data_IF_521811020338
#
_entry.id   IF_521811020338
#
_cell.length_a   1.000
_cell.length_b   1.000
_cell.length_c   1.000
_cell.angle_alpha   90.00
_cell.angle_beta   90.00
_cell.angle_gamma   90.00
#
_symmetry.space_group_name_H-M   'P 1'
#
loop_
_entity.id
_entity.type
_entity.pdbx_description
1 polymer ?
#
# COMPACT_ATOMS: atom_id res chain seq x y z
N UNK A 1 -46.24 -40.78 29.28
CA UNK A 1 -46.89 -39.58 30.17
C UNK A 1 -46.21 -38.62 28.71
N UNK A 2 -46.79 -38.41 27.63
CA UNK A 2 -47.56 -37.68 27.29
C UNK A 2 -48.16 -36.25 27.54
N UNK A 3 -47.81 -35.64 26.76
CA UNK A 3 -47.96 -34.38 26.18
C UNK A 3 -48.56 -32.74 27.75
N UNK A 4 -48.18 -31.89 27.93
CA UNK A 4 -48.81 -30.71 27.13
C UNK A 4 -47.98 -29.42 26.47
N UNK A 5 -48.18 -28.94 25.04
CA UNK A 5 -47.76 -27.75 25.28
C UNK A 5 -48.70 -26.76 25.07
N UNK A 6 -48.18 -25.28 25.55
CA UNK A 6 -49.43 -24.19 24.88
C UNK A 6 -50.26 -23.62 26.41
N UNK A 7 -50.60 -22.52 25.89
CA UNK A 7 -50.51 -21.47 24.94
C UNK A 7 -49.95 -20.27 24.48
N UNK A 8 -49.93 -19.50 23.14
CA UNK A 8 -49.44 -18.29 22.91
C UNK A 8 -51.16 -17.65 22.07
N UNK A 9 -51.26 -16.64 23.01
CA UNK A 9 -52.31 -15.42 22.56
C UNK A 9 -51.81 -14.44 23.27
N UNK A 10 -52.12 -13.13 22.66
CA UNK A 10 -52.77 -12.44 21.64
C UNK A 10 -52.36 -11.05 21.26
N UNK A 11 -52.53 -10.71 19.77
CA UNK A 11 -52.83 -9.42 18.99
C UNK A 11 -52.44 -7.89 19.90
N UNK A 12 -52.03 -7.22 18.69
CA UNK A 12 -51.27 -5.92 18.81
C UNK A 12 -51.98 -6.29 17.44
N UNK A 13 -52.81 -5.91 17.00
CA UNK A 13 -53.67 -5.54 15.30
C UNK A 13 -53.69 -3.97 15.04
N UNK A 14 -53.45 -3.68 13.62
CA UNK A 14 -54.20 -2.82 12.93
C UNK A 14 -53.70 -1.52 12.56
N UNK A 15 -53.17 -0.68 11.60
CA UNK A 15 -53.47 0.17 10.95
C UNK A 15 -52.27 0.98 10.30
N UNK A 16 -52.70 0.35 8.87
CA UNK A 16 -52.09 1.03 7.82
C UNK A 16 -52.70 2.70 7.34
N UNK A 17 -52.51 3.82 7.34
CA UNK A 17 -52.34 4.75 6.04
C UNK A 17 -51.76 5.81 5.93
N UNK A 18 -51.25 6.02 4.86
CA UNK A 18 -51.10 7.73 4.22
C UNK A 18 -50.04 8.19 3.14
N UNK A 19 -50.40 7.46 1.69
CA UNK A 19 -49.79 7.88 0.66
C UNK A 19 -50.41 9.61 0.50
N UNK A 20 -49.16 10.40 0.27
CA UNK A 20 -49.53 11.42 -0.76
C UNK A 20 -47.82 11.71 -1.25
N UNK A 21 -48.05 11.13 -3.09
CA UNK A 21 -48.19 12.01 -3.92
C UNK A 21 -47.43 12.86 -3.79
N UNK A 22 -46.88 12.79 -4.84
CA UNK A 22 -45.44 13.90 -5.84
C UNK A 22 -45.93 14.87 -6.51
N UNK A 23 -44.97 15.68 -7.78
CA UNK A 23 -45.40 15.80 -8.78
C UNK A 23 -44.62 15.71 -9.20
N UNK A 24 -44.99 14.72 -10.88
CA UNK A 24 -44.08 15.04 -12.27
C UNK A 24 -44.18 16.41 -12.55
N UNK A 25 -42.85 16.63 -13.12
CA UNK A 25 -42.48 17.52 -14.43
C UNK A 25 -42.44 16.82 -15.29
N UNK A 26 -43.19 16.92 -16.33
CA UNK A 26 -43.40 16.24 -17.40
C UNK A 26 -42.20 17.03 -18.49
N UNK A 27 -41.81 16.33 -19.65
CA UNK A 27 -41.28 16.37 -20.65
C UNK A 27 -41.46 17.22 -21.56
N UNK A 28 -39.96 17.66 -22.52
CA UNK A 28 -39.97 17.79 -23.72
C UNK A 28 -39.63 19.35 -23.96
N UNK A 29 -38.65 19.68 -24.81
CA UNK A 29 -38.43 19.68 -26.22
C UNK A 29 -37.06 19.63 -26.86
N UNK A 30 -37.18 19.04 -27.57
CA UNK A 30 -35.42 19.33 -28.46
C UNK A 30 -35.81 20.80 -29.12
N UNK A 31 -34.88 21.24 -30.24
CA UNK A 31 -34.98 21.37 -31.51
C UNK A 31 -33.68 20.57 -31.86
N UNK A 32 -34.08 20.56 -33.52
CA UNK A 32 -32.85 19.93 -34.35
C UNK A 32 -32.00 20.95 -35.01
N UNK A 33 -30.73 20.52 -35.70
CA UNK A 33 -30.48 20.50 -36.58
C UNK A 33 -30.22 22.02 -37.46
N UNK A 34 -28.67 22.35 -36.96
CA UNK A 34 -27.98 23.35 -38.29
C UNK A 34 -26.58 23.24 -38.22
N UNK A 35 -25.91 22.71 -38.67
CA UNK A 35 -25.39 22.62 -39.70
C UNK A 35 -24.13 22.00 -40.02
N UNK A 36 -24.33 20.83 -41.25
CA UNK A 36 -23.02 20.21 -41.67
C UNK A 36 -22.03 21.83 -42.05
N UNK A 37 -20.58 21.23 -41.51
CA UNK A 37 -19.62 21.53 -42.70
C UNK A 37 -18.28 20.84 -42.27
N UNK A 38 -18.63 19.95 -43.46
CA UNK A 38 -17.27 19.25 -44.22
C UNK A 38 -16.01 19.73 -44.48
N UNK A 39 -15.14 19.71 -43.89
CA UNK A 39 -13.89 20.51 -44.52
C UNK A 39 -12.92 19.64 -44.80
N UNK A 40 -12.99 19.51 -46.29
CA UNK A 40 -12.91 18.81 -47.21
C UNK A 40 -10.79 18.84 -47.26
N UNK A 41 -10.21 18.03 -47.03
CA UNK A 41 -8.30 18.03 -47.04
C UNK A 41 -8.17 18.69 -47.93
N UNK A 42 -6.84 19.37 -47.94
CA UNK A 42 -5.96 19.58 -48.99
C UNK A 42 -5.06 18.85 -48.95
N UNK A 43 -4.99 17.81 -50.11
CA UNK A 43 -3.69 16.89 -50.69
C UNK A 43 -2.81 17.68 -51.14
N UNK A 44 -1.89 17.39 -50.31
CA UNK A 44 -0.40 17.50 -50.75
C UNK A 44 0.15 17.14 -50.99
N UNK A 45 0.95 16.80 -52.17
CA UNK A 45 2.06 15.69 -52.32
C UNK A 45 3.33 15.45 -51.82
N UNK A 46 3.58 14.38 -51.81
CA UNK A 46 4.38 13.40 -51.02
C UNK A 46 5.55 13.85 -51.75
N UNK A 47 6.91 14.33 -51.10
CA UNK A 47 8.30 14.13 -51.55
C UNK A 47 9.26 12.82 -51.21
N UNK A 48 9.25 11.94 -52.19
CA UNK A 48 10.23 11.10 -52.97
C UNK A 48 11.16 10.89 -51.20
N UNK A 49 11.31 9.53 -51.11
CA UNK A 49 12.74 9.08 -50.18
C UNK A 49 13.31 8.62 -51.08
N UNK A 50 14.70 9.33 -50.65
CA UNK A 50 15.89 8.68 -51.31
C UNK A 50 16.18 7.33 -51.35
N UNK A 51 16.10 6.41 -52.31
CA UNK A 51 16.70 5.15 -52.61
C UNK A 51 18.03 5.23 -52.78
N UNK A 52 19.18 5.11 -51.75
CA UNK A 52 20.54 4.89 -52.08
C UNK A 52 20.80 3.09 -52.13
N UNK A 53 20.85 2.87 -53.06
CA UNK A 53 21.53 1.40 -53.31
C UNK A 53 22.17 0.63 -52.46
N UNK A 54 21.84 -0.65 -52.80
CA UNK A 54 22.38 -1.56 -52.43
C UNK A 54 23.76 -1.69 -53.34
N UNK A 55 24.92 -2.50 -52.56
CA UNK A 55 25.84 -3.18 -53.28
C UNK A 55 25.67 -4.76 -53.47
N UNK A 56 25.46 -5.13 -54.82
CA UNK A 56 25.64 -6.32 -54.78
C UNK A 56 26.97 -7.06 -54.87
N UNK A 57 27.03 -8.13 -54.28
CA UNK A 57 28.24 -8.77 -54.08
C UNK A 57 28.73 -8.52 -55.56
N UNK A 58 30.35 -9.31 -55.08
CA UNK A 58 31.43 -9.79 -56.25
C UNK A 58 32.60 -11.30 -55.37
N UNK A 59 32.44 -12.09 -55.45
CA UNK A 59 33.19 -12.98 -54.42
C UNK A 59 34.69 -13.05 -55.26
N UNK A 60 35.65 -13.35 -54.73
CA UNK A 60 37.05 -13.69 -55.24
C UNK A 60 37.91 -14.54 -54.26
N UNK A 61 38.75 -15.41 -54.52
CA UNK A 61 39.22 -16.11 -53.73
C UNK A 61 40.58 -15.67 -52.94
N UNK A 62 41.06 -16.14 -51.63
CA UNK A 62 42.34 -16.23 -51.01
C UNK A 62 42.20 -16.43 -49.38
N UNK A 63 42.52 -18.24 -49.35
CA UNK A 63 43.30 -18.67 -48.18
C UNK A 63 43.93 -17.68 -47.42
N UNK A 64 44.54 -17.70 -46.40
CA UNK A 64 45.38 -17.41 -45.43
C UNK A 64 44.61 -17.81 -43.73
N UNK A 65 45.37 -19.31 -43.15
CA UNK A 65 44.73 -19.72 -42.05
C UNK A 65 46.10 -19.39 -41.09
N UNK A 66 45.90 -18.17 -39.97
CA UNK A 66 46.90 -17.70 -39.03
C UNK A 66 46.08 -18.06 -37.65
N UNK A 67 46.13 -18.95 -37.12
CA UNK A 67 46.08 -19.43 -35.36
C UNK A 67 45.58 -17.85 -34.35
N UNK A 68 44.34 -18.38 -33.14
CA UNK A 68 44.57 -17.63 -32.86
C UNK A 68 45.62 -17.71 -31.58
N UNK A 69 46.18 -16.66 -31.44
CA UNK A 69 46.94 -15.76 -29.77
C UNK A 69 46.47 -16.53 -28.86
N UNK A 70 46.78 -17.71 -27.86
CA UNK A 70 46.19 -17.57 -26.24
C UNK A 70 46.91 -16.84 -25.59
N UNK A 71 46.39 -15.69 -24.57
CA UNK A 71 46.69 -14.85 -23.78
C UNK A 71 46.40 -15.82 -22.47
N UNK A 72 48.11 -16.00 -21.81
CA UNK A 72 48.73 -16.91 -21.13
C UNK A 72 48.58 -15.28 -19.41
N UNK A 73 48.00 -15.75 -18.84
CA UNK A 73 48.20 -14.74 -17.67
C UNK A 73 49.26 -15.57 -16.58
N UNK A 74 50.78 -14.81 -16.52
CA UNK A 74 51.68 -15.29 -15.97
C UNK A 74 51.14 -15.09 -14.20
N UNK A 75 50.01 -16.30 -13.85
CA UNK A 75 49.78 -16.89 -11.89
C UNK A 75 51.88 -16.89 -11.56
N UNK A 76 51.69 -15.95 -10.88
CA UNK A 76 52.83 -16.26 -9.40
C UNK A 76 53.96 -15.10 -9.86
N UNK A 77 54.44 -14.23 -9.19
CA UNK A 77 55.11 -13.80 -8.51
C UNK A 77 54.55 -12.68 -7.47
N UNK A 78 54.34 -12.90 -5.81
CA UNK A 78 54.12 -11.94 -4.70
C UNK A 78 52.80 -10.94 -4.61
N UNK A 79 52.52 -11.10 -3.63
CA UNK A 79 51.35 -10.30 -2.77
C UNK A 79 52.70 -9.54 -1.64
N UNK A 80 52.43 -8.23 -2.14
CA UNK A 80 53.14 -7.53 -1.24
C UNK A 80 52.12 -7.41 0.33
N UNK A 81 52.27 -7.63 1.33
CA UNK A 81 51.84 -7.39 2.85
C UNK A 81 51.32 -6.07 2.55
N UNK A 82 50.18 -5.41 2.66
CA UNK A 82 49.85 -4.25 3.49
C UNK A 82 50.00 -4.27 4.74
N UNK A 83 50.80 -3.79 5.17
CA UNK A 83 51.43 -3.52 6.74
C UNK A 83 50.53 -2.19 7.11
N UNK A 84 49.45 -2.32 6.81
CA UNK A 84 48.64 -1.10 7.95
C UNK A 84 47.24 -1.86 8.78
N UNK A 85 47.01 -1.81 10.02
CA UNK A 85 45.37 -2.46 10.39
C UNK A 85 45.26 -0.55 10.45
N UNK A 86 44.65 -0.11 9.01
CA UNK A 86 43.42 0.86 8.93
C UNK A 86 42.64 0.66 9.37
N UNK A 87 42.19 0.84 10.95
CA UNK A 87 41.04 0.86 11.56
C UNK A 87 39.28 1.64 10.54
N UNK A 88 39.22 0.84 9.55
CA UNK A 88 37.87 0.27 9.14
C UNK A 88 37.10 1.14 10.56
N UNK A 89 36.01 2.60 10.16
CA UNK A 89 35.07 2.68 11.20
C UNK A 89 34.19 2.14 11.16
N UNK A 90 33.87 0.98 12.17
CA UNK A 90 32.90 -0.03 12.33
C UNK A 90 31.49 0.47 11.09
N UNK A 91 31.89 -0.68 10.26
CA UNK A 91 30.28 -1.02 10.25
C UNK A 91 29.44 -1.04 11.15
N UNK A 92 28.75 0.10 11.40
CA UNK A 92 27.66 0.12 12.28
C UNK A 92 26.74 -0.60 11.64
N UNK A 93 26.53 -2.32 12.00
CA UNK A 93 25.44 -3.43 12.09
C UNK A 93 24.13 -2.95 11.65
N UNK A 94 23.08 -3.39 11.75
CA UNK A 94 22.27 -2.81 11.09
C UNK A 94 21.30 -2.44 12.91
N UNK A 95 21.08 -0.99 12.85
CA UNK A 95 21.05 -0.13 13.95
C UNK A 95 20.08 -1.16 15.30
N UNK A 96 20.13 -1.12 15.97
CA UNK A 96 19.51 -1.80 17.44
C UNK A 96 18.38 -0.75 17.61
N UNK A 97 17.20 -1.37 17.07
CA UNK A 97 16.13 -0.92 17.33
C UNK A 97 15.78 -0.01 18.22
N UNK A 98 16.37 1.55 17.74
CA UNK A 98 16.03 2.50 19.09
C UNK A 98 14.97 2.54 19.41
N UNK A 99 14.89 2.61 20.79
CA UNK A 99 13.89 2.48 21.90
C UNK A 99 13.13 3.67 20.70
N UNK A 100 11.70 3.40 20.70
CA UNK A 100 10.96 4.36 19.55
C UNK A 100 10.55 5.74 20.56
N UNK A 101 10.80 6.81 19.96
CA UNK A 101 11.05 8.07 20.28
C UNK A 101 9.86 8.60 21.67
N UNK A 102 8.77 7.76 21.06
CA UNK A 102 7.81 7.97 22.18
C UNK A 102 7.48 7.43 23.35
N UNK A 103 8.57 6.08 23.55
CA UNK A 103 8.40 6.06 24.84
C UNK A 103 9.90 6.98 25.74
N UNK A 104 10.50 7.33 25.24
CA UNK A 104 11.45 8.64 25.67
C UNK A 104 10.59 9.93 26.23
N UNK A 105 9.97 10.16 24.91
CA UNK A 105 8.87 11.42 25.09
C UNK A 105 7.89 11.29 26.21
N UNK A 106 7.18 10.47 26.71
CA UNK A 106 6.06 9.87 27.29
C UNK A 106 6.48 8.74 28.47
N UNK A 107 7.83 9.28 29.39
CA UNK A 107 8.06 8.44 30.32
C UNK A 107 6.49 8.18 31.73
N UNK A 108 6.75 7.34 32.60
CA UNK A 108 5.56 7.27 33.63
C UNK A 108 5.18 8.37 34.63
N UNK A 109 4.23 8.81 33.82
CA UNK A 109 3.19 9.88 34.59
C UNK A 109 3.40 9.60 35.74
N UNK A 110 3.99 11.09 36.13
CA UNK A 110 3.96 10.93 38.21
C UNK A 110 3.11 12.25 39.05
N UNK A 111 2.25 12.74 37.51
CA UNK A 111 1.00 13.86 38.61
C UNK A 111 0.14 14.06 37.81
N UNK A 112 -0.83 14.20 38.23
CA UNK A 112 -2.45 14.52 37.69
C UNK A 112 -2.32 15.40 35.92
N UNK A 113 -1.37 16.50 35.61
CA UNK A 113 -1.16 17.54 35.02
C UNK A 113 -0.40 16.82 34.10
N UNK A 114 0.74 15.86 34.33
CA UNK A 114 1.19 15.07 33.28
C UNK A 114 -0.06 14.54 32.42
N UNK A 115 -0.70 12.89 33.34
CA UNK A 115 -1.84 12.26 32.67
C UNK A 115 -2.71 13.22 31.96
N UNK A 116 -3.25 14.53 32.11
CA UNK A 116 -4.04 15.40 31.59
C UNK A 116 -3.48 15.67 30.19
N UNK A 117 -1.97 16.40 29.99
CA UNK A 117 -1.52 16.43 29.07
C UNK A 117 -1.52 14.80 28.08
N UNK A 118 -0.89 13.61 28.87
CA UNK A 118 -1.21 12.79 28.19
C UNK A 118 -2.09 12.20 27.36
N UNK A 119 -3.20 12.36 28.09
CA UNK A 119 -4.77 12.37 27.76
C UNK A 119 -5.44 13.08 26.50
N UNK A 120 -4.96 14.33 26.45
CA UNK A 120 -5.12 15.25 25.68
C UNK A 120 -4.21 15.08 24.25
N UNK A 121 -3.14 14.52 23.94
CA UNK A 121 -1.91 13.63 23.06
C UNK A 121 -2.59 12.54 22.20
N UNK A 122 -3.14 11.56 23.58
CA UNK A 122 -4.39 10.60 22.93
C UNK A 122 -5.28 10.78 21.66
N UNK A 123 -6.27 11.62 22.64
CA UNK A 123 -7.33 11.81 22.09
C UNK A 123 -7.12 12.79 20.70
N UNK A 124 -5.73 13.89 20.45
CA UNK A 124 -5.85 13.99 19.02
C UNK A 124 -5.24 13.14 18.20
N UNK A 125 -4.57 12.67 18.27
CA UNK A 125 -3.95 11.21 17.83
C UNK A 125 -4.82 10.18 17.41
N UNK A 126 -5.96 9.84 17.94
CA UNK A 126 -6.56 9.17 17.77
C UNK A 126 -7.73 9.18 16.78
N UNK A 127 -7.63 10.13 16.70
CA UNK A 127 -8.59 10.48 14.73
C UNK A 127 -7.79 10.28 13.70
N UNK A 128 -6.35 10.81 13.35
CA UNK A 128 -5.99 10.38 12.31
C UNK A 128 -5.11 9.23 12.31
N UNK A 129 -5.25 8.11 13.84
CA UNK A 129 -5.23 6.80 13.72
C UNK A 129 -5.99 6.23 12.74
N UNK A 130 -7.56 6.36 13.89
CA UNK A 130 -8.67 6.05 13.39
C UNK A 130 -8.95 6.13 12.10
N UNK A 131 -8.13 6.71 10.85
CA UNK A 131 -8.62 7.65 9.71
C UNK A 131 -7.60 6.23 9.41
N UNK A 132 -6.13 6.75 9.44
CA UNK A 132 -4.94 5.42 8.74
C UNK A 132 -5.60 3.99 8.50
N UNK A 133 -6.28 3.46 9.83
CA UNK A 133 -6.06 2.46 10.41
C UNK A 133 -7.62 1.87 9.00
N UNK A 134 -8.37 2.84 8.54
CA UNK A 134 -9.61 2.73 8.10
C UNK A 134 -8.97 2.78 6.42
N UNK A 135 -8.04 3.81 5.92
CA UNK A 135 -7.38 3.32 4.87
C UNK A 135 -6.88 2.48 4.26
N UNK A 136 -6.12 1.84 5.58
CA UNK A 136 -4.84 1.13 5.32
C UNK A 136 -5.87 -0.38 5.14
N UNK A 137 -6.79 -0.28 5.80
CA UNK A 137 -7.22 -1.79 5.98
C UNK A 137 -8.27 -1.54 4.44
N UNK A 138 -9.21 -1.09 3.85
CA UNK A 138 -9.13 -0.87 2.97
C UNK A 138 -8.61 -1.00 1.40
N UNK A 139 -7.47 0.02 1.64
CA UNK A 139 -6.57 -0.84 0.08
C UNK A 139 -6.24 -2.22 0.51
N UNK A 140 -5.48 -2.86 1.48
CA UNK A 140 -5.29 -4.06 1.96
C UNK A 140 -6.51 -5.30 1.89
N UNK A 141 -7.97 -4.57 2.22
CA UNK A 141 -8.81 -5.72 1.44
C UNK A 141 -8.98 -5.41 -0.36
N UNK A 142 -8.44 -4.72 -0.38
CA UNK A 142 -8.52 -4.96 -2.32
C UNK A 142 -7.57 -5.54 -2.99
N UNK A 143 -6.33 -5.77 -2.49
CA UNK A 143 -5.22 -5.96 -2.39
C UNK A 143 -5.54 -7.58 -2.11
N UNK A 144 -5.94 -7.61 -1.42
CA UNK A 144 -6.09 -9.53 -0.47
C UNK A 144 -7.26 -10.30 -1.76
N UNK A 145 -8.65 -9.25 -1.71
CA UNK A 145 -9.31 -9.57 -3.04
C UNK A 145 -8.68 -9.70 -4.32
N UNK A 146 -7.87 -8.63 -4.63
CA UNK A 146 -7.03 -9.49 -6.39
C UNK A 146 -5.99 -10.20 -6.21
N UNK A 147 -5.48 -10.85 -5.06
CA UNK A 147 -4.42 -11.24 -4.59
C UNK A 147 -5.44 -13.22 -4.64
N UNK A 148 -6.57 -13.14 -4.29
CA UNK A 148 -7.40 -14.13 -4.57
C UNK A 148 -7.86 -14.34 -5.86
N UNK A 149 -8.14 -13.37 -6.80
CA UNK A 149 -9.04 -13.88 -7.55
C UNK A 149 -7.56 -14.16 -8.86
N UNK A 150 -6.33 -13.53 -8.72
CA UNK A 150 -5.07 -13.64 -9.74
C UNK A 150 -5.08 -15.06 -8.74
N UNK A 151 -4.90 -16.05 -8.07
CA UNK A 151 -4.96 -17.20 -7.63
C UNK A 151 -5.88 -18.34 -8.04
N UNK A 152 -7.06 -17.53 -8.73
CA UNK A 152 -8.22 -18.27 -9.01
C UNK A 152 -8.37 -18.84 -10.45
N UNK A 153 -7.06 -18.04 -11.22
CA UNK A 153 -7.56 -17.72 -12.47
C UNK A 153 -6.51 -19.34 -13.06
N UNK A 154 -7.71 -19.71 -14.00
CA UNK A 154 -6.68 -20.97 -15.26
C UNK A 154 -5.33 -20.70 -15.55
N UNK A 155 -4.76 -22.08 -15.55
CA UNK A 155 -3.59 -21.59 -16.68
C UNK A 155 -3.65 -20.89 -17.69
N UNK A 156 -3.00 -19.96 -18.26
CA UNK A 156 -2.92 -19.39 -19.83
C UNK A 156 -2.88 -20.37 -20.47
N UNK A 157 -4.05 -20.38 -21.56
CA UNK A 157 -3.95 -20.71 -22.53
C UNK A 157 -3.38 -20.45 -24.09
N UNK A 158 -2.98 -19.65 -24.11
CA UNK A 158 -1.94 -19.11 -25.31
C UNK A 158 -0.77 -18.13 -24.68
N UNK A 159 0.24 -17.96 -25.62
CA UNK A 159 0.70 -16.69 -25.29
C UNK A 159 0.92 -15.77 -25.08
N UNK A 160 -0.43 -14.85 -25.49
CA UNK A 160 -1.04 -13.73 -25.18
C UNK A 160 -1.58 -13.45 -24.37
N UNK A 161 -2.28 -14.87 -23.75
CA UNK A 161 -3.12 -14.46 -22.35
C UNK A 161 -1.59 -14.48 -21.34
N UNK A 162 -0.67 -15.26 -21.64
CA UNK A 162 0.77 -15.37 -20.31
C UNK A 162 0.67 -14.13 -20.30
N UNK A 163 1.29 -13.29 -21.15
CA UNK A 163 2.01 -11.78 -21.40
C UNK A 163 0.86 -11.10 -20.76
N UNK A 164 -0.34 -11.13 -20.51
CA UNK A 164 -1.29 -10.16 -19.92
C UNK A 164 -1.52 -10.49 -18.63
N UNK A 165 -1.45 -11.66 -18.18
CA UNK A 165 -1.38 -12.56 -16.37
C UNK A 165 -0.19 -11.95 -16.31
N UNK A 166 0.98 -11.72 -16.53
CA UNK A 166 2.42 -11.32 -16.05
C UNK A 166 2.54 -9.91 -16.12
N UNK A 167 1.48 -9.28 -17.03
CA UNK A 167 1.66 -8.06 -16.99
C UNK A 167 0.46 -7.49 -15.34
N UNK A 168 -0.72 -8.09 -15.52
CA UNK A 168 -1.69 -7.68 -14.32
C UNK A 168 -0.77 -8.16 -13.26
N UNK A 169 -0.28 -8.95 -12.94
CA UNK A 169 0.90 -9.08 -11.62
C UNK A 169 1.86 -8.32 -11.47
N UNK A 170 2.56 -8.27 -12.67
CA UNK A 170 3.27 -6.90 -12.20
C UNK A 170 2.64 -5.51 -11.88
N UNK A 171 1.79 -5.08 -12.37
CA UNK A 171 0.91 -4.02 -11.92
C UNK A 171 0.36 -4.06 -10.27
N UNK A 172 0.13 -5.38 -10.02
CA UNK A 172 -0.30 -5.30 -8.63
C UNK A 172 0.79 -5.19 -8.09
N UNK A 173 1.90 -6.33 -7.80
CA UNK A 173 2.96 -6.21 -7.04
C UNK A 173 3.76 -4.31 -6.62
N UNK A 174 3.37 -3.69 -8.02
CA UNK A 174 3.30 -2.20 -7.81
C UNK A 174 2.46 -1.94 -7.11
N UNK A 175 1.44 -2.08 -7.16
CA UNK A 175 0.76 -1.80 -6.10
C UNK A 175 1.10 -2.39 -4.53
N UNK A 176 0.92 -3.11 -4.28
CA UNK A 176 1.51 -3.87 -3.29
C UNK A 176 2.88 -3.09 -2.63
N UNK A 177 3.76 -2.59 -3.07
CA UNK A 177 5.14 -1.96 -3.18
C UNK A 177 5.10 -0.34 -2.73
N UNK A 178 3.56 -0.05 -3.35
CA UNK A 178 3.39 1.67 -3.42
C UNK A 178 4.16 2.08 -2.46
N UNK A 179 4.93 3.05 -2.32
CA UNK A 179 5.98 4.30 -1.10
C UNK A 179 4.95 4.69 -0.86
N UNK A 180 3.99 4.89 -1.07
CA UNK A 180 2.58 6.04 -0.28
C UNK A 180 1.67 4.92 0.82
N UNK A 181 1.41 3.84 0.10
CA UNK A 181 0.65 3.29 1.39
C UNK A 181 1.45 2.37 2.29
N UNK A 182 2.78 2.05 1.96
CA UNK A 182 3.65 1.38 3.04
C UNK A 182 4.39 2.77 3.87
N UNK A 183 4.23 3.87 3.67
CA UNK A 183 4.28 4.97 4.48
C UNK A 183 2.82 5.27 5.31
N UNK A 184 2.24 4.85 5.17
CA UNK A 184 0.42 5.05 5.83
C UNK A 184 0.99 4.05 6.46
N UNK A 185 1.11 2.31 6.29
CA UNK A 185 1.24 1.34 7.05
C UNK A 185 2.18 1.70 7.97
N UNK A 186 3.27 2.22 8.03
CA UNK A 186 4.55 2.81 8.57
C UNK A 186 3.61 3.77 9.77
N UNK A 187 3.07 5.12 9.58
CA UNK A 187 2.35 5.58 10.17
C UNK A 187 1.26 5.18 11.27
N UNK A 188 0.30 4.02 10.55
CA UNK A 188 -0.75 3.91 11.25
C UNK A 188 0.15 2.54 12.53
N UNK A 189 1.42 2.05 12.10
CA UNK A 189 2.21 0.95 13.04
C UNK A 189 2.29 1.84 14.15
N UNK A 190 2.99 3.09 13.90
CA UNK A 190 3.65 3.98 14.97
C UNK A 190 2.66 4.58 15.85
N UNK A 191 1.69 4.99 15.22
CA UNK A 191 0.36 5.88 16.15
C UNK A 191 -0.17 4.71 17.20
N UNK A 192 -0.27 3.26 16.67
CA UNK A 192 -0.71 2.29 17.13
C UNK A 192 0.27 2.04 18.74
N UNK A 193 1.39 1.88 18.52
CA UNK A 193 2.59 1.79 19.15
C UNK A 193 2.47 2.94 19.93
N UNK A 194 2.25 3.68 19.93
CA UNK A 194 2.44 5.43 20.64
C UNK A 194 0.84 5.57 21.21
N UNK A 195 0.14 5.35 21.01
CA UNK A 195 -0.77 5.33 21.95
C UNK A 195 -1.70 4.39 23.08
N UNK A 196 -1.12 3.22 22.21
CA UNK A 196 -0.77 1.31 23.19
C UNK A 196 0.04 2.53 24.26
N UNK A 197 1.30 2.85 24.19
CA UNK A 197 1.99 3.27 25.53
C UNK A 197 1.36 4.85 26.29
N UNK A 198 0.63 5.64 25.25
CA UNK A 198 0.28 6.85 26.33
C UNK A 198 -0.86 6.08 27.11
N UNK A 199 -1.82 5.27 26.67
CA UNK A 199 -2.85 4.66 27.30
C UNK A 199 -2.52 3.62 28.38
N UNK A 200 -1.48 2.82 28.43
CA UNK A 200 -0.58 2.34 29.63
C UNK A 200 0.15 3.11 30.66
N UNK A 201 0.33 4.10 30.35
CA UNK A 201 1.34 5.41 31.42
C UNK A 201 -0.08 5.94 32.01
N UNK A 202 -1.13 6.55 31.23
CA UNK A 202 -2.24 6.98 32.06
C UNK A 202 -2.69 5.96 32.90
N UNK A 203 -3.28 4.90 32.64
CA UNK A 203 -3.82 3.91 33.33
C UNK A 203 -2.54 3.40 34.50
N UNK A 204 -1.40 3.48 34.27
CA UNK A 204 -0.65 2.94 35.60
C UNK A 204 -0.79 4.03 36.75
N UNK A 205 -0.95 5.37 36.03
CA UNK A 205 -0.88 6.05 37.05
C UNK A 205 -2.63 5.99 37.74
N UNK A 206 -3.53 6.21 37.03
CA UNK A 206 -5.07 5.67 37.65
C UNK A 206 -5.31 4.68 38.59
N UNK A 207 -4.77 3.41 38.36
CA UNK A 207 -4.33 2.67 39.03
C UNK A 207 -3.71 2.75 40.40
N UNK A 208 -2.47 3.53 40.46
CA UNK A 208 -1.63 3.80 41.65
C UNK A 208 -2.46 4.44 42.69
N UNK A 209 -3.24 5.97 41.87
CA UNK A 209 -3.98 6.67 42.76
C UNK A 209 -5.37 6.28 43.28
N UNK A 210 -5.94 5.61 42.73
CA UNK A 210 -6.94 4.31 43.35
C UNK A 210 -6.43 3.72 44.42
N UNK A 211 -5.19 2.83 44.40
CA UNK A 211 -4.84 2.16 45.67
C UNK A 211 -3.92 3.07 46.67
N UNK A 212 -3.88 4.06 46.70
CA UNK A 212 -3.19 4.97 47.18
C UNK A 212 -4.46 5.70 48.29
N UNK A 213 -5.52 6.08 47.68
CA UNK A 213 -6.59 6.02 48.51
C UNK A 213 -7.72 5.40 48.89
N UNK A 214 -7.43 3.99 48.44
CA UNK A 214 -8.17 3.23 49.60
C UNK A 214 -7.01 2.86 50.92
N UNK A 215 -5.65 3.06 50.60
CA UNK A 215 -4.85 2.51 51.77
C UNK A 215 -4.60 4.14 53.09
N UNK A 216 -5.86 4.88 52.73
CA UNK A 216 -5.59 6.30 53.66
C UNK A 216 -6.99 6.11 54.43
N UNK A 217 -7.69 5.24 54.63
CA UNK A 217 -8.94 5.37 54.72
C UNK A 217 -8.84 4.53 56.55
N UNK A 218 -7.87 3.65 56.73
CA UNK A 218 -8.08 3.26 57.84
C UNK A 218 -7.22 4.03 58.74
N UNK A 219 -7.20 4.74 59.25
CA UNK A 219 -6.51 5.74 60.37
C UNK A 219 -7.63 6.07 61.82
#
# INVERSE_FOLDING_TARGET
MQIHAGPASRRGRRGPLARLSGPEATCNSRPAARGRQRAAAPRMPAPERPRSRRPQSQPGPGELCVRPRKIVFADELRPREPLHPEKHPRDLGPRLNPVPDYELKYPPVTNRRDRSRYAAVFQDQYGEFSELQREVGATQAKLQQLEALLLSLPPPRSQKEARMAAHVRREFEKKRGDPGFLDKQARCNYLKGKLRHLKAQIRKFDDQQDSNSEDSVYF
#
